data_IF_326724699097
#
_entry.id   IF_326724699097
#
_cell.length_a   1.000
_cell.length_b   1.000
_cell.length_c   1.000
_cell.angle_alpha   90.00
_cell.angle_beta   90.00
_cell.angle_gamma   90.00
#
_symmetry.space_group_name_H-M   'P 1'
#
loop_
_entity.id
_entity.type
_entity.pdbx_description
1 polymer ?
#
# COMPACT_ATOMS: atom_id res chain seq x y z
N UNK A 1 11.45 -29.70 -18.50
CA UNK A 1 10.10 -29.33 -18.32
C UNK A 1 10.68 -28.72 -16.97
N UNK A 2 11.40 -27.51 -16.97
CA UNK A 2 11.79 -27.00 -15.41
C UNK A 2 10.77 -25.77 -15.35
N UNK A 3 9.57 -26.05 -13.56
CA UNK A 3 8.89 -25.64 -13.23
C UNK A 3 9.96 -24.07 -13.23
N UNK A 4 8.82 -22.94 -13.72
CA UNK A 4 9.29 -21.37 -13.09
C UNK A 4 9.12 -21.35 -12.16
N UNK A 5 10.20 -20.78 -10.94
CA UNK A 5 9.91 -21.17 -9.66
C UNK A 5 9.01 -19.20 -9.37
N UNK A 6 7.79 -20.04 -8.88
CA UNK A 6 7.05 -18.76 -8.03
C UNK A 6 7.79 -17.84 -7.16
N UNK A 7 7.85 -16.54 -7.22
CA UNK A 7 8.62 -15.61 -6.42
C UNK A 7 7.65 -15.49 -5.25
N UNK A 8 8.18 -16.11 -4.37
CA UNK A 8 7.55 -16.77 -3.05
C UNK A 8 7.59 -15.74 -2.11
N UNK A 9 8.42 -14.38 -2.33
CA UNK A 9 8.29 -13.32 -1.60
C UNK A 9 7.05 -12.37 -0.91
N UNK A 10 6.26 -12.65 -1.92
CA UNK A 10 4.95 -11.76 -1.67
C UNK A 10 3.93 -12.53 -1.16
N UNK A 11 3.41 -12.20 -0.08
CA UNK A 11 2.23 -12.61 0.53
C UNK A 11 0.77 -13.55 -0.02
N UNK A 12 0.77 -12.06 -0.89
CA UNK A 12 -0.74 -12.05 -1.57
C UNK A 12 -0.83 -12.39 -3.00
N UNK A 13 0.52 -13.34 -3.17
CA UNK A 13 1.18 -13.46 -4.82
C UNK A 13 0.79 -12.63 -6.10
N UNK A 14 1.23 -13.01 -7.25
CA UNK A 14 1.44 -12.11 -8.68
C UNK A 14 0.83 -12.71 -9.87
N UNK A 15 -0.63 -13.17 -9.40
CA UNK A 15 -0.83 -14.01 -10.70
C UNK A 15 -2.35 -12.63 -11.08
N UNK A 16 -2.83 -13.20 -12.28
CA UNK A 16 -3.82 -12.36 -12.76
C UNK A 16 -4.90 -12.06 -12.21
N UNK A 17 -5.60 -12.95 -11.71
CA UNK A 17 -6.84 -12.28 -10.45
C UNK A 17 -5.83 -11.47 -9.38
N UNK A 18 -5.22 -11.40 -9.17
CA UNK A 18 -4.72 -10.55 -7.81
C UNK A 18 -4.16 -9.27 -8.64
N UNK A 19 -3.95 -9.49 -9.94
CA UNK A 19 -3.56 -7.83 -10.57
C UNK A 19 -4.63 -7.23 -11.00
N UNK A 20 -6.01 -8.19 -11.05
CA UNK A 20 -7.38 -7.25 -11.31
C UNK A 20 -8.02 -7.27 -9.76
N UNK A 21 -7.74 -7.87 -8.55
CA UNK A 21 -8.26 -7.37 -7.63
C UNK A 21 -7.34 -6.00 -7.22
N UNK A 22 -6.15 -5.75 -7.16
CA UNK A 22 -5.52 -4.39 -6.90
C UNK A 22 -5.73 -3.68 -8.04
N UNK A 23 -6.23 -3.40 -8.67
CA UNK A 23 -6.57 -2.40 -10.09
C UNK A 23 -8.16 -1.94 -9.11
N UNK A 24 -9.10 -3.00 -8.88
CA UNK A 24 -10.05 -2.80 -8.48
C UNK A 24 -9.85 -1.65 -7.06
N UNK A 25 -9.31 -2.25 -6.72
CA UNK A 25 -8.85 -1.75 -5.03
C UNK A 25 -8.16 -0.25 -5.27
N UNK A 26 -7.11 0.21 -6.65
CA UNK A 26 -6.76 1.45 -6.71
C UNK A 26 -7.76 2.31 -7.17
N UNK A 27 -8.91 2.01 -8.02
CA UNK A 27 -9.91 2.77 -8.29
C UNK A 27 -10.84 3.17 -7.15
N UNK A 28 -10.48 2.11 -6.18
CA UNK A 28 -11.97 2.38 -5.35
C UNK A 28 -10.79 3.46 -4.28
N UNK A 29 -9.53 3.54 -3.64
CA UNK A 29 -8.38 4.49 -3.01
C UNK A 29 -8.31 5.57 -3.58
N UNK A 30 -8.44 5.52 -5.06
CA UNK A 30 -7.91 6.58 -6.32
C UNK A 30 -7.90 7.71 -5.38
N UNK A 31 -9.03 8.43 -5.28
CA UNK A 31 -9.65 9.96 -5.30
C UNK A 31 -8.73 10.06 -3.85
N UNK A 32 -8.64 8.86 -2.62
CA UNK A 32 -7.49 9.41 -1.23
C UNK A 32 -6.17 9.92 -1.95
N UNK A 33 -5.88 9.02 -2.90
CA UNK A 33 -4.23 9.42 -3.46
C UNK A 33 -4.54 10.59 -4.32
N UNK A 34 -5.43 10.71 -5.14
CA UNK A 34 -5.33 12.68 -5.65
C UNK A 34 -5.19 13.43 -5.27
N UNK A 35 -6.07 13.18 -3.56
CA UNK A 35 -6.11 14.52 -3.14
C UNK A 35 -4.82 14.47 -1.87
N UNK A 36 -3.95 13.55 -1.46
CA UNK A 36 -2.97 13.56 -1.14
C UNK A 36 -2.10 13.79 -1.68
N UNK A 37 -1.55 13.60 -3.15
CA UNK A 37 -0.42 14.30 -4.13
C UNK A 37 -1.22 15.46 -4.25
N UNK A 38 -2.23 15.94 -4.32
CA UNK A 38 -2.80 17.55 -4.62
C UNK A 38 -2.61 18.39 -3.43
N UNK A 39 -2.82 17.80 -2.44
CA UNK A 39 -2.32 18.67 -0.85
C UNK A 39 -0.48 18.68 -0.74
N UNK A 40 0.09 17.84 -1.04
CA UNK A 40 1.67 17.88 -1.00
C UNK A 40 1.91 18.86 -2.50
N UNK A 41 1.14 19.27 -2.93
CA UNK A 41 1.54 20.27 -4.55
C UNK A 41 2.13 19.36 -5.48
N UNK A 42 2.13 18.28 -5.59
CA UNK A 42 2.74 17.21 -6.39
C UNK A 42 1.97 17.54 -7.79
N UNK A 43 3.24 17.98 -8.57
CA UNK A 43 2.20 18.19 -10.10
C UNK A 43 3.59 18.46 -11.46
N UNK A 44 3.43 18.97 -12.28
CA UNK A 44 4.14 18.82 -13.91
C UNK A 44 5.48 19.22 -13.63
N UNK A 45 6.09 18.71 -13.85
CA UNK A 45 8.09 18.78 -13.99
C UNK A 45 8.77 17.80 -12.67
N UNK A 46 7.58 17.51 -11.93
CA UNK A 46 8.48 16.46 -10.90
C UNK A 46 8.77 15.48 -10.78
N UNK A 47 9.76 15.27 -9.81
CA UNK A 47 10.40 13.61 -9.72
C UNK A 47 9.61 13.07 -8.58
N UNK A 48 9.42 12.07 -8.90
CA UNK A 48 8.63 11.01 -7.72
C UNK A 48 8.38 9.78 -7.85
N UNK A 49 8.81 9.55 -6.32
CA UNK A 49 9.16 8.17 -6.55
C UNK A 49 7.48 6.91 -6.12
N UNK A 50 7.58 5.91 -6.69
CA UNK A 50 6.63 5.13 -6.21
C UNK A 50 6.66 3.53 -5.32
N UNK A 51 7.20 3.45 -4.37
CA UNK A 51 7.92 2.74 -3.51
C UNK A 51 6.76 1.36 -2.98
N UNK A 52 7.10 0.23 -3.57
CA UNK A 52 6.00 -0.82 -3.42
C UNK A 52 4.93 -0.83 -4.60
N UNK A 53 5.53 -0.54 -5.62
CA UNK A 53 4.24 0.14 -6.59
C UNK A 53 3.14 -0.82 -7.17
N UNK A 54 3.75 -1.95 -7.10
CA UNK A 54 3.01 -3.58 -7.42
C UNK A 54 2.67 -3.61 -9.18
N UNK A 55 1.46 -3.72 -9.50
CA UNK A 55 1.34 -3.66 -10.99
C UNK A 55 1.34 -1.76 -11.76
N UNK A 56 1.42 -1.10 -10.70
CA UNK A 56 1.71 0.39 -11.04
C UNK A 56 0.56 1.44 -11.53
N UNK A 57 -0.57 1.01 -10.91
CA UNK A 57 -1.87 1.80 -11.16
C UNK A 57 -1.54 2.74 -10.59
N UNK A 58 -0.44 3.05 -9.29
CA UNK A 58 -0.50 4.27 -8.83
C UNK A 58 0.62 5.12 -9.35
N UNK A 59 1.63 4.40 -9.84
CA UNK A 59 2.47 4.86 -11.00
C UNK A 59 2.16 5.84 -12.47
N UNK A 60 0.75 5.12 -12.90
CA UNK A 60 0.51 5.45 -13.97
C UNK A 60 -0.11 6.70 -13.69
N UNK A 61 -1.21 6.91 -12.49
CA UNK A 61 -1.57 7.89 -12.22
C UNK A 61 -0.45 9.39 -11.98
N UNK A 62 0.82 9.06 -11.58
CA UNK A 62 1.46 9.53 -10.66
C UNK A 62 1.79 10.30 -12.30
N UNK A 63 2.60 9.12 -12.83
CA UNK A 63 2.95 9.55 -14.59
C UNK A 63 2.14 10.54 -15.05
N UNK A 64 0.84 10.58 -15.26
CA UNK A 64 -0.02 11.40 -15.60
C UNK A 64 0.18 13.02 -15.20
N UNK A 65 0.12 12.72 -13.94
CA UNK A 65 0.08 14.23 -12.99
C UNK A 65 1.49 14.71 -13.42
N UNK A 66 2.55 14.16 -13.10
CA UNK A 66 3.90 15.19 -13.44
C UNK A 66 4.17 15.31 -14.62
N UNK A 67 3.55 14.93 -15.91
CA UNK A 67 3.75 15.19 -17.07
C UNK A 67 5.07 14.89 -17.79
N UNK A 68 5.26 14.57 -19.29
CA UNK A 68 6.28 14.86 -19.95
C UNK A 68 7.72 15.60 -19.48
N UNK A 69 7.92 16.42 -18.91
CA UNK A 69 9.11 16.91 -18.43
C UNK A 69 9.25 16.45 -16.65
N UNK A 70 8.36 15.70 -15.87
CA UNK A 70 8.92 15.15 -14.85
C UNK A 70 9.22 13.87 -14.99
N UNK A 71 9.65 12.88 -13.77
CA UNK A 71 9.61 11.38 -13.99
C UNK A 71 9.32 11.02 -12.69
N UNK A 72 8.80 10.03 -13.04
CA UNK A 72 8.26 8.37 -12.16
C UNK A 72 9.03 7.48 -12.05
N UNK A 73 9.77 6.67 -10.71
CA UNK A 73 10.23 5.98 -10.73
C UNK A 73 9.57 4.63 -9.64
N UNK A 74 8.84 4.17 -10.29
CA UNK A 74 8.27 2.69 -9.42
C UNK A 74 9.32 2.05 -9.80
N UNK A 75 9.10 1.57 -7.83
CA UNK A 75 9.91 0.16 -7.34
C UNK A 75 9.03 -0.70 -7.02
N UNK A 76 9.90 -2.10 -7.14
CA UNK A 76 8.88 -3.05 -6.93
C UNK A 76 10.24 -4.27 -6.28
N UNK A 77 9.82 -5.33 -6.10
CA UNK A 77 10.88 -6.71 -6.18
C UNK A 77 10.14 -7.60 -7.18
N UNK A 78 8.95 -7.83 -7.55
CA UNK A 78 7.87 -8.96 -8.29
C UNK A 78 8.25 -7.87 -10.06
N UNK A 79 9.19 -8.60 -10.51
CA UNK A 79 9.62 -8.73 -11.86
C UNK A 79 8.53 -8.58 -13.21
N UNK A 80 7.40 -9.57 -12.64
CA UNK A 80 6.18 -9.53 -13.40
C UNK A 80 5.36 -8.73 -13.24
N UNK A 81 5.17 -7.19 -12.20
CA UNK A 81 4.56 -6.35 -12.11
C UNK A 81 5.29 -5.34 -12.87
N UNK A 82 6.62 -5.31 -12.48
CA UNK A 82 6.98 -3.96 -13.25
C UNK A 82 7.34 -4.47 -14.98
N UNK A 83 7.04 -5.60 -15.63
CA UNK A 83 6.78 -5.98 -16.95
C UNK A 83 5.50 -5.17 -17.82
N UNK A 84 4.40 -5.90 -16.51
CA UNK A 84 3.64 -5.03 -16.64
C UNK A 84 2.82 -3.47 -16.95
N UNK A 85 3.42 -3.20 -15.70
CA UNK A 85 3.93 -1.74 -15.83
C UNK A 85 4.46 -0.96 -17.02
N UNK A 86 5.83 -1.88 -16.99
CA UNK A 86 6.43 -1.24 -18.17
C UNK A 86 5.44 -1.14 -19.68
N UNK A 87 4.76 -2.23 -19.89
CA UNK A 87 3.55 -2.64 -21.26
C UNK A 87 3.15 -1.61 -21.29
N UNK A 88 2.53 -0.97 -20.37
CA UNK A 88 1.05 0.25 -19.81
C UNK A 88 1.31 1.45 -19.94
N UNK A 89 3.08 1.42 -19.51
CA UNK A 89 3.55 2.74 -19.74
C UNK A 89 3.66 2.98 -21.42
N UNK A 90 4.15 2.28 -22.13
CA UNK A 90 4.63 1.83 -23.47
C UNK A 90 3.46 1.98 -24.28
N UNK A 91 2.55 1.64 -24.08
CA UNK A 91 1.04 1.47 -24.58
C UNK A 91 0.58 2.95 -24.07
N UNK A 92 0.52 3.43 -23.30
CA UNK A 92 0.23 4.70 -22.86
C UNK A 92 1.22 5.90 -23.42
N UNK A 93 2.16 5.81 -23.83
CA UNK A 93 3.60 7.00 -24.32
C UNK A 93 4.05 7.76 -23.19
N UNK A 94 4.12 6.91 -21.64
CA UNK A 94 4.40 7.84 -20.43
C UNK A 94 6.05 7.28 -20.72
N UNK A 95 6.74 8.34 -21.34
CA UNK A 95 8.03 8.06 -21.36
C UNK A 95 9.09 8.29 -20.19
N UNK A 96 8.36 9.34 -19.33
CA UNK A 96 9.06 9.77 -18.19
C UNK A 96 8.66 8.60 -16.65
N UNK A 97 7.79 7.52 -17.09
CA UNK A 97 7.52 6.40 -16.09
C UNK A 97 8.68 5.46 -15.98
N UNK A 98 9.15 5.03 -15.44
CA UNK A 98 10.89 3.89 -15.35
C UNK A 98 10.29 3.23 -14.30
N UNK A 99 11.11 2.09 -14.09
CA UNK A 99 10.94 1.19 -13.28
C UNK A 99 12.27 0.55 -12.89
N UNK A 100 11.93 0.14 -11.15
CA UNK A 100 13.51 -0.38 -10.90
C UNK A 100 13.19 -1.38 -10.50
N UNK A 101 13.76 -3.02 -10.46
CA UNK A 101 13.41 -4.04 -9.20
C UNK A 101 14.56 -3.92 -8.60
N UNK A 102 13.67 -3.62 -7.08
CA UNK A 102 14.34 -3.44 -5.70
C UNK A 102 13.53 -4.17 -4.60
N UNK A 103 14.17 -5.17 -3.95
CA UNK A 103 14.23 -5.49 -2.44
C UNK A 103 13.70 -4.25 -1.46
N UNK A 104 12.36 -3.61 -1.20
CA UNK A 104 12.66 -2.90 0.09
C UNK A 104 13.23 -3.33 1.18
N UNK A 105 13.07 -4.60 1.45
CA UNK A 105 13.56 -4.83 3.10
C UNK A 105 15.22 -4.78 2.96
N UNK A 106 15.78 -4.65 1.74
CA UNK A 106 17.25 -4.48 1.64
C UNK A 106 17.74 -2.90 1.81
N UNK A 107 19.03 -2.78 2.68
CA UNK A 107 19.54 -1.47 1.80
C UNK A 107 20.16 -1.57 0.82
N UNK A 108 20.44 -2.29 0.05
CA UNK A 108 21.82 -2.25 -1.04
C UNK A 108 20.26 -1.69 -2.53
N UNK A 109 21.05 -0.96 -3.15
CA UNK A 109 20.47 -0.13 -4.12
C UNK A 109 20.19 1.18 -3.59
N UNK A 110 20.04 1.87 -2.99
CA UNK A 110 19.93 3.32 -2.23
C UNK A 110 20.75 4.44 -3.22
N UNK A 111 21.93 3.82 -3.74
CA UNK A 111 22.66 4.61 -4.24
C UNK A 111 21.99 4.56 -6.16
N UNK A 112 21.59 3.72 -6.46
CA UNK A 112 20.60 4.00 -7.64
C UNK A 112 19.80 4.99 -7.69
N UNK A 113 18.85 5.78 -6.85
CA UNK A 113 18.18 6.53 -6.57
C UNK A 113 18.99 8.02 -6.53
N UNK A 114 20.32 8.43 -5.83
CA UNK A 114 20.59 8.96 -5.50
C UNK A 114 20.44 9.65 -4.71
N UNK A 115 21.14 11.19 -3.88
CA UNK A 115 20.63 11.90 -2.63
C UNK A 115 20.05 12.94 -2.82
N UNK A 116 19.21 13.38 -2.55
CA UNK A 116 18.63 14.54 -2.50
C UNK A 116 18.06 15.14 -3.91
N UNK A 117 17.53 13.99 -4.40
CA UNK A 117 17.07 13.95 -6.22
C UNK A 117 15.52 14.27 -6.08
N UNK A 118 14.65 14.01 -4.97
CA UNK A 118 13.50 13.66 -5.70
C UNK A 118 12.45 14.16 -4.44
N UNK A 119 11.58 15.37 -5.53
CA UNK A 119 11.02 15.86 -5.22
C UNK A 119 9.79 14.91 -4.16
N UNK A 120 9.15 13.88 -4.40
CA UNK A 120 8.64 13.48 -3.78
C UNK A 120 8.77 11.90 -3.78
N UNK A 121 7.68 10.86 -2.33
CA UNK A 121 7.77 9.80 -1.99
C UNK A 121 6.67 9.38 -1.77
N UNK A 122 6.12 8.39 -2.63
CA UNK A 122 4.60 7.58 -2.42
C UNK A 122 4.89 6.21 -2.01
N UNK A 123 4.13 5.74 -1.01
CA UNK A 123 4.42 4.83 -0.40
C UNK A 123 3.02 4.10 0.43
N UNK A 124 2.01 3.05 -0.35
CA UNK A 124 1.24 2.91 0.00
C UNK A 124 1.10 1.16 0.72
N UNK A 125 0.38 0.84 1.97
CA UNK A 125 0.48 -0.77 2.01
C UNK A 125 1.29 -1.79 1.49
N UNK A 126 2.91 -1.17 1.85
CA UNK A 126 3.94 -1.57 1.58
C UNK A 126 4.99 -2.06 2.90
N UNK A 127 4.94 -0.67 4.00
CA UNK A 127 5.38 -0.91 4.96
C UNK A 127 5.11 -2.12 6.20
N UNK A 128 3.74 -2.53 6.55
CA UNK A 128 3.72 -3.25 6.78
C UNK A 128 3.63 -4.89 6.63
N UNK A 129 3.78 -5.23 5.33
CA UNK A 129 4.82 -6.18 5.35
C UNK A 129 6.45 -6.74 4.95
N UNK A 130 6.95 -5.37 5.79
CA UNK A 130 8.43 -5.61 6.01
C UNK A 130 8.95 -6.64 7.11
N UNK A 131 9.84 -6.67 7.54
CA UNK A 131 10.52 -7.31 8.24
C UNK A 131 11.33 -6.08 8.82
N UNK A 132 12.05 -5.76 8.70
CA UNK A 132 12.70 -4.35 8.56
C UNK A 132 12.61 -3.32 8.08
N UNK A 133 11.90 -2.28 8.58
CA UNK A 133 11.46 -0.89 7.77
C UNK A 133 12.93 0.59 7.70
N UNK A 134 13.71 0.07 8.33
CA UNK A 134 14.89 0.50 8.45
C UNK A 134 15.35 1.07 6.81
N UNK A 135 15.72 -0.12 5.89
CA UNK A 135 16.17 0.00 4.56
C UNK A 135 15.36 0.90 3.83
N UNK A 136 13.89 0.69 4.13
CA UNK A 136 12.76 1.45 3.44
C UNK A 136 13.08 3.04 3.30
N UNK A 137 12.96 3.33 5.24
CA UNK A 137 12.71 4.80 5.78
C UNK A 137 14.08 5.39 5.49
N UNK A 138 15.60 4.98 5.41
CA UNK A 138 16.67 5.06 4.95
C UNK A 138 16.53 5.59 3.76
N UNK A 139 16.21 4.56 2.35
CA UNK A 139 15.97 4.76 1.52
C UNK A 139 15.26 6.25 1.07
N UNK A 140 13.70 6.52 1.71
CA UNK A 140 13.09 7.58 1.55
C UNK A 140 13.93 8.63 1.88
N UNK A 141 14.31 8.42 3.42
CA UNK A 141 14.66 9.64 3.61
C UNK A 141 16.34 10.84 2.80
N UNK A 142 16.70 9.83 2.03
CA UNK A 142 18.25 10.25 1.89
C UNK A 142 17.46 10.63 0.23
N UNK A 143 16.82 9.98 -0.39
CA UNK A 143 16.51 10.41 -1.66
C UNK A 143 15.61 11.66 -2.01
N UNK A 144 14.91 11.76 -0.89
CA UNK A 144 14.36 13.81 -0.57
C UNK A 144 15.14 14.35 -0.54
N UNK A 145 14.63 15.35 -1.80
CA UNK A 145 15.29 16.45 -1.74
C UNK A 145 15.12 17.31 -0.26
N UNK A 146 15.66 18.42 -0.03
CA UNK A 146 15.83 19.75 1.09
C UNK A 146 14.04 20.19 0.78
N UNK A 147 12.63 20.43 1.60
CA UNK A 147 11.47 20.56 1.17
C UNK A 147 10.92 19.22 0.34
N UNK A 148 11.61 18.01 -0.03
CA UNK A 148 10.65 17.27 -0.70
C UNK A 148 9.92 16.26 0.29
N UNK A 149 8.42 15.78 -0.01
CA UNK A 149 7.70 15.16 0.81
C UNK A 149 7.33 13.90 0.87
N UNK A 150 7.34 13.26 1.37
CA UNK A 150 6.69 11.19 1.66
C UNK A 150 5.31 11.86 1.83
N UNK A 151 4.86 10.73 1.52
CA UNK A 151 3.08 10.62 2.00
C UNK A 151 3.37 8.75 2.12
N UNK A 152 2.72 8.52 2.96
CA UNK A 152 2.37 6.75 3.28
C UNK A 152 0.88 7.10 3.73
N UNK A 153 0.12 5.76 3.11
CA UNK A 153 -1.05 5.55 3.47
C UNK A 153 -0.91 4.00 3.96
N UNK A 154 -0.90 3.77 5.70
CA UNK A 154 -0.70 2.41 6.41
C UNK A 154 -1.44 2.28 7.19
N UNK A 155 -2.10 1.10 7.22
CA UNK A 155 -2.34 0.31 8.56
C UNK A 155 -2.00 1.00 9.91
N UNK A 156 -3.12 1.73 10.76
CA UNK A 156 -2.58 2.20 12.00
C UNK A 156 -2.95 1.02 12.88
N UNK A 157 -4.33 0.14 12.65
CA UNK A 157 -4.83 -0.44 13.28
C UNK A 157 -6.14 -1.29 12.56
N UNK A 158 -5.47 -2.68 12.82
CA UNK A 158 -5.92 -3.80 11.35
C UNK A 158 -7.20 -4.32 11.95
N UNK A 159 -7.71 -4.64 13.27
CA UNK A 159 -8.78 -4.98 13.92
C UNK A 159 -9.57 -4.16 14.55
N UNK A 160 -10.18 -3.01 13.69
CA UNK A 160 -10.88 -2.03 13.58
C UNK A 160 -11.94 -2.38 12.51
N UNK A 161 -11.70 -3.46 11.52
CA UNK A 161 -11.90 -3.79 10.58
C UNK A 161 -13.82 -4.44 11.48
N UNK A 162 -14.21 -3.98 10.95
CA UNK A 162 -16.04 -4.54 11.49
C UNK A 162 -16.94 -4.57 10.35
N UNK A 163 -18.48 -5.39 10.91
CA UNK A 163 -19.32 -5.52 10.20
C UNK A 163 -20.54 -5.28 11.10
N UNK A 164 -21.39 -4.41 11.37
CA UNK A 164 -22.33 -4.38 11.71
C UNK A 164 -23.47 -4.92 11.14
N UNK A 165 -24.80 -5.96 11.44
CA UNK A 165 -24.18 -6.58 13.13
C UNK A 165 -23.42 -7.16 13.23
N UNK A 166 -22.52 -7.47 14.41
CA UNK A 166 -21.17 -7.89 14.50
C UNK A 166 -22.04 -9.41 14.52
N UNK A 167 -20.68 -10.21 14.21
CA UNK A 167 -20.56 -11.84 14.02
C UNK A 167 -19.19 -12.38 14.79
N UNK A 168 -19.18 -13.49 15.43
CA UNK A 168 -18.01 -13.88 16.04
C UNK A 168 -17.13 -14.41 14.78
N UNK A 169 -17.26 -15.01 13.56
CA UNK A 169 -16.69 -15.33 12.28
C UNK A 169 -16.09 -14.34 11.42
N UNK A 170 -16.56 -13.24 11.41
CA UNK A 170 -16.01 -11.72 11.16
C UNK A 170 -14.91 -11.78 12.24
N UNK A 171 -15.38 -11.19 13.34
CA UNK A 171 -13.79 -11.10 14.22
C UNK A 171 -12.81 -12.26 14.48
N UNK A 172 -13.02 -13.66 14.04
CA UNK A 172 -12.21 -14.22 14.12
C UNK A 172 -11.20 -14.42 12.94
N UNK A 173 -11.80 -13.91 11.46
CA UNK A 173 -11.02 -14.06 10.30
C UNK A 173 -10.17 -12.96 10.73
N UNK A 174 -10.24 -11.87 11.24
CA UNK A 174 -9.32 -10.54 11.37
C UNK A 174 -8.44 -10.82 12.47
N UNK A 175 -8.42 -11.57 13.52
CA UNK A 175 -7.79 -12.46 14.26
C UNK A 175 -6.57 -13.37 13.50
N UNK A 176 -6.98 -14.29 11.91
CA UNK A 176 -6.17 -14.92 11.63
C UNK A 176 -5.38 -14.15 10.48
N UNK A 177 -5.88 -12.98 9.76
CA UNK A 177 -5.75 -12.27 9.30
C UNK A 177 -4.07 -11.53 9.61
N UNK A 178 -4.17 -10.70 10.94
CA UNK A 178 -3.31 -10.39 11.67
C UNK A 178 -2.18 -11.45 11.91
N UNK A 179 -2.29 -12.63 12.87
CA UNK A 179 -1.76 -13.53 12.88
C UNK A 179 -0.85 -14.27 11.90
N UNK A 180 -1.53 -14.42 11.00
CA UNK A 180 -0.88 -14.80 9.51
C UNK A 180 0.12 -13.72 9.17
N UNK A 181 0.09 -12.39 8.88
CA UNK A 181 1.21 -11.57 7.99
C UNK A 181 1.90 -11.44 9.49
N UNK A 182 1.97 -11.43 10.82
CA UNK A 182 2.93 -11.48 12.16
C UNK A 182 3.76 -12.75 12.36
N UNK A 183 3.05 -14.09 11.33
CA UNK A 183 3.83 -15.50 11.28
C UNK A 183 4.97 -14.80 9.88
N UNK A 184 5.15 -13.88 8.96
CA UNK A 184 5.75 -13.85 8.00
C UNK A 184 6.59 -12.41 8.16
N UNK A 185 6.68 -12.16 9.72
CA UNK A 185 7.21 -11.29 9.69
C UNK A 185 6.52 -9.71 9.29
N UNK A 186 5.07 -9.00 9.38
CA UNK A 186 4.42 -8.74 8.90
C UNK A 186 3.71 -7.63 9.97
N UNK A 187 3.80 -6.62 10.09
CA UNK A 187 2.95 -5.78 10.87
C UNK A 187 1.69 -4.75 10.59
N UNK A 188 0.64 -5.54 10.69
CA UNK A 188 -0.49 -4.89 10.44
C UNK A 188 -0.58 -3.26 11.22
N UNK A 189 -0.06 -3.29 11.80
CA UNK A 189 -0.29 -1.90 12.86
C UNK A 189 0.77 -0.97 12.33
N UNK A 190 1.69 -1.33 11.56
CA UNK A 190 2.96 -0.56 10.96
C UNK A 190 2.87 1.20 11.65
N UNK A 191 1.63 1.51 11.35
CA UNK A 191 1.81 3.14 10.91
C UNK A 191 1.57 3.90 12.64
N UNK A 192 1.46 3.10 13.84
CA UNK A 192 1.41 3.56 14.83
C UNK A 192 3.33 3.20 15.07
N UNK A 193 4.34 3.22 14.41
CA UNK A 193 5.56 3.14 14.45
C UNK A 193 6.35 4.41 13.55
N UNK A 194 5.77 4.23 12.79
CA UNK A 194 6.12 5.36 11.54
C UNK A 194 6.61 6.57 12.39
N UNK A 195 5.89 7.53 13.00
CA UNK A 195 6.00 9.20 13.43
C UNK A 195 7.39 9.07 14.17
N UNK A 196 7.67 8.14 15.12
CA UNK A 196 8.93 7.97 16.24
C UNK A 196 10.29 7.90 15.01
N UNK A 197 9.95 6.46 13.79
CA UNK A 197 11.07 6.37 13.50
C UNK A 197 11.45 7.45 11.94
N UNK A 198 10.15 8.17 11.32
CA UNK A 198 10.83 9.34 10.66
C UNK A 198 10.79 10.82 11.15
N UNK A 199 10.43 10.87 12.18
CA UNK A 199 11.10 12.00 13.29
C UNK A 199 12.51 11.64 13.61
N UNK A 200 13.01 10.85 14.25
CA UNK A 200 14.53 10.37 14.45
C UNK A 200 15.31 10.60 13.08
N UNK A 201 14.99 10.63 12.12
CA UNK A 201 15.51 10.46 10.38
C UNK A 201 15.31 11.52 10.32
N UNK A 202 14.92 12.98 11.09
CA UNK A 202 15.04 14.36 10.98
C UNK A 202 13.64 14.77 9.70
N UNK A 203 12.98 13.95 9.70
CA UNK A 203 11.74 14.38 8.72
C UNK A 203 10.48 15.08 9.41
N UNK A 204 9.60 16.35 9.30
CA UNK A 204 8.71 17.06 9.84
C UNK A 204 7.20 16.40 9.39
N UNK A 205 6.20 15.99 10.36
CA UNK A 205 4.81 15.24 10.15
C UNK A 205 4.29 16.98 9.89
N UNK A 206 3.79 16.92 8.50
CA UNK A 206 3.15 18.07 8.03
C UNK A 206 1.43 18.14 8.08
N UNK A 207 0.87 16.93 7.80
CA UNK A 207 -0.23 16.87 7.69
C UNK A 207 -0.58 14.81 8.43
N UNK A 208 -1.93 14.48 8.77
CA UNK A 208 -1.89 13.41 9.31
C UNK A 208 -3.44 13.34 9.52
N UNK A 209 -4.45 12.35 9.07
CA UNK A 209 -5.60 12.21 8.51
C UNK A 209 -6.06 10.71 8.80
N UNK A 210 -6.99 10.20 9.22
CA UNK A 210 -7.58 9.19 8.76
C UNK A 210 -8.22 8.50 7.74
N UNK A 211 -8.21 7.35 7.18
CA UNK A 211 -8.69 7.10 6.05
C UNK A 211 -9.81 5.84 6.41
N UNK A 212 -10.09 5.88 7.44
CA UNK A 212 -11.17 4.62 7.64
C UNK A 212 -12.35 4.90 7.16
N UNK A 213 -13.15 4.48 7.36
CA UNK A 213 -14.96 4.67 6.40
C UNK A 213 -15.54 3.82 6.73
N UNK A 214 -16.80 4.12 7.15
CA UNK A 214 -18.01 3.51 7.60
C UNK A 214 -18.72 3.90 6.32
N UNK A 215 -19.79 2.27 6.01
CA UNK A 215 -20.39 2.65 4.79
C UNK A 215 -21.44 1.14 4.93
N UNK A 216 -22.20 1.65 4.09
CA UNK A 216 -23.28 0.73 3.09
C UNK A 216 -22.68 -0.43 2.59
N UNK A 217 -23.30 -1.36 2.23
CA UNK A 217 -22.58 -2.86 1.69
C UNK A 217 -22.37 -2.25 0.45
N UNK A 218 -23.15 -1.45 -0.49
CA UNK A 218 -23.08 -1.14 -1.81
C UNK A 218 -22.26 -0.25 -2.41
N UNK A 219 -21.44 0.52 -1.06
CA UNK A 219 -20.24 1.39 -0.83
C UNK A 219 -19.13 0.99 -1.30
N UNK A 220 -18.36 1.64 -2.39
CA UNK A 220 -16.83 1.33 -3.23
C UNK A 220 -15.98 0.68 -1.79
N UNK A 221 -16.32 0.72 -0.58
CA UNK A 221 -15.03 0.76 0.23
C UNK A 221 -15.64 -0.80 1.03
N UNK A 222 -17.32 -0.80 1.14
CA UNK A 222 -17.43 -2.15 1.26
C UNK A 222 -17.31 -3.13 0.53
N UNK A 223 -17.32 -2.89 -0.78
CA UNK A 223 -16.77 -4.06 -1.84
C UNK A 223 -15.53 -4.22 -1.86
N UNK A 224 -14.54 -3.41 -1.83
CA UNK A 224 -13.16 -3.89 -1.56
C UNK A 224 -12.77 -4.61 -0.10
N UNK A 225 -14.03 -4.28 1.08
CA UNK A 225 -13.41 -5.29 1.96
C UNK A 225 -14.22 -6.92 1.96
N UNK A 226 -15.59 -6.57 1.15
CA UNK A 226 -15.88 -7.99 0.33
C UNK A 226 -15.41 -8.54 -0.55
N UNK A 227 -14.83 -8.01 -1.40
CA UNK A 227 -13.19 -8.40 -2.75
C UNK A 227 -12.21 -9.28 -1.49
N UNK A 228 -11.69 -9.00 -0.43
CA UNK A 228 -11.36 -9.26 0.20
C UNK A 228 -11.35 -10.50 1.26
N UNK A 229 -12.62 -10.20 1.57
CA UNK A 229 -13.42 -11.63 2.10
C UNK A 229 -13.23 -13.04 1.23
N UNK A 230 -13.97 -12.82 0.06
CA UNK A 230 -13.76 -13.65 -1.59
C UNK A 230 -12.53 -14.06 -1.36
N UNK A 231 -11.63 -13.67 -1.09
CA UNK A 231 -10.10 -13.87 -1.76
C UNK A 231 -9.24 -14.74 -0.33
N UNK A 232 -9.01 -14.08 0.39
CA UNK A 232 -8.25 -14.35 1.92
C UNK A 232 -8.17 -15.45 2.41
N UNK A 233 -9.29 -15.84 2.46
CA UNK A 233 -9.71 -17.45 3.38
C UNK A 233 -9.08 -18.68 2.82
N UNK A 234 -8.56 -18.64 0.96
CA UNK A 234 -8.38 -19.62 0.99
C UNK A 234 -6.71 -19.63 1.19
N UNK A 235 -6.36 -18.67 1.55
CA UNK A 235 -4.35 -17.90 2.33
C UNK A 235 -4.32 -18.70 3.51
N UNK A 236 -5.23 -18.10 3.85
CA UNK A 236 -5.50 -19.28 5.56
C UNK A 236 -5.58 -20.26 5.94
N UNK A 237 -6.65 -21.14 4.99
CA UNK A 237 -6.67 -21.77 4.72
C UNK A 237 -4.68 -22.95 4.47
N UNK A 238 -4.45 -22.18 3.42
CA UNK A 238 -3.38 -22.86 2.47
C UNK A 238 -2.26 -22.92 3.75
N UNK A 239 -2.30 -21.77 4.55
CA UNK A 239 -1.62 -21.48 5.76
C UNK A 239 -2.05 -22.32 7.21
N UNK A 240 -2.93 -23.37 7.02
CA UNK A 240 -3.48 -24.11 7.97
C UNK A 240 -4.33 -23.62 9.65
N UNK A 241 -4.68 -22.13 8.76
CA UNK A 241 -4.91 -20.66 9.98
C UNK A 241 -6.72 -20.86 10.15
N UNK A 242 -7.72 -21.65 9.11
CA UNK A 242 -8.83 -21.32 8.49
C UNK A 242 -9.46 -22.89 8.12
N UNK A 243 -10.29 -23.23 8.89
CA UNK A 243 -11.27 -24.24 8.45
C UNK A 243 -12.22 -23.98 7.90
N UNK A 244 -13.08 -24.97 7.59
CA UNK A 244 -14.25 -25.32 7.13
C UNK A 244 -15.51 -24.61 8.03
N UNK A 245 -15.30 -24.78 9.14
CA UNK A 245 -16.16 -24.46 10.41
C UNK A 245 -16.13 -23.04 9.98
N UNK A 246 -14.63 -22.59 10.20
CA UNK A 246 -14.61 -21.05 10.07
C UNK A 246 -14.94 -20.44 8.98
N UNK A 247 -14.91 -21.18 8.15
CA UNK A 247 -15.89 -20.15 6.77
C UNK A 247 -17.63 -20.49 7.22
N UNK A 248 -17.68 -21.46 7.25
CA UNK A 248 -19.00 -21.51 7.51
C UNK A 248 -19.64 -20.14 8.54
N UNK A 249 -18.87 -20.19 9.50
CA UNK A 249 -19.59 -19.23 11.09
C UNK A 249 -19.30 -17.75 10.08
N UNK A 250 -18.24 -17.46 8.94
CA UNK A 250 -18.25 -16.54 8.50
C UNK A 250 -18.94 -15.77 7.11
N UNK A 251 -19.98 -17.07 6.77
CA UNK A 251 -20.53 -16.75 5.83
C UNK A 251 -21.96 -16.55 6.51
N UNK A 252 -22.28 -17.25 7.72
CA UNK A 252 -23.60 -16.84 8.32
C UNK A 252 -23.56 -15.28 8.80
N UNK A 253 -22.11 -15.55 8.94
CA UNK A 253 -22.48 -13.81 9.94
C UNK A 253 -22.74 -12.45 8.62
N UNK A 254 -22.26 -12.89 7.63
CA UNK A 254 -22.09 -12.35 6.18
C UNK A 254 -23.48 -12.53 5.21
N UNK A 255 -23.92 -13.77 6.05
CA UNK A 255 -25.51 -13.52 5.15
C UNK A 255 -26.52 -12.93 6.36
N UNK A 256 -26.40 -13.36 7.36
CA UNK A 256 -27.11 -12.11 8.48
C UNK A 256 -26.88 -10.55 8.12
N UNK A 257 -26.09 -10.11 8.31
CA UNK A 257 -25.53 -8.82 8.16
C UNK A 257 -26.42 -8.15 6.46
N UNK A 258 -26.28 -9.38 5.35
CA UNK A 258 -27.02 -8.68 4.17
C UNK A 258 -28.23 -8.78 4.18
N UNK A 259 -29.12 -9.33 5.24
CA UNK A 259 -30.38 -9.41 5.26
C UNK A 259 -31.05 -8.43 6.32
N UNK A 260 -30.12 -7.83 6.71
CA UNK A 260 -30.12 -6.34 8.14
C UNK A 260 -29.54 -4.88 7.08
N UNK A 261 -30.26 -4.11 7.51
CA UNK A 261 -29.21 -2.64 7.40
C UNK A 261 -27.97 -3.17 8.11
N UNK A 262 -26.55 -3.65 6.77
CA UNK A 262 -25.81 -3.60 7.13
C UNK A 262 -24.80 -2.43 7.01
N UNK A 263 -23.46 -2.05 8.52
CA UNK A 263 -22.73 -1.61 8.30
C UNK A 263 -21.20 -2.01 8.05
N UNK A 264 -20.47 -1.42 6.92
CA UNK A 264 -19.14 -1.87 7.22
C UNK A 264 -17.88 -0.71 7.34
N UNK A 265 -16.97 -1.06 7.90
CA UNK A 265 -15.80 -0.63 8.84
C UNK A 265 -14.34 -1.19 8.22
N UNK A 266 -13.91 -0.14 7.63
CA UNK A 266 -12.45 -0.29 7.06
C UNK A 266 -11.31 -0.39 8.37
N UNK A 267 -10.76 -0.69 7.74
CA UNK A 267 -9.46 -0.99 9.27
C UNK A 267 -8.88 0.66 9.23
N UNK A 268 -8.48 0.75 10.30
CA UNK A 268 -8.13 2.14 10.68
C UNK A 268 -6.61 2.50 9.70
N UNK A 269 -7.25 3.10 8.88
CA UNK A 269 -5.92 3.36 7.91
C UNK A 269 -5.41 4.84 8.10
N UNK A 270 -4.38 5.13 8.30
CA UNK A 270 -3.82 6.37 8.23
C UNK A 270 -2.92 7.14 6.94
N UNK A 271 -3.29 8.32 6.59
CA UNK A 271 -2.76 9.53 5.24
C UNK A 271 -1.43 10.24 6.38
N UNK A 272 -0.38 10.14 6.08
CA UNK A 272 0.80 11.17 6.51
C UNK A 272 1.46 11.37 5.60
N UNK A 273 1.61 12.65 5.61
CA UNK A 273 2.63 13.61 4.55
C UNK A 273 3.50 14.14 5.51
N UNK A 274 4.87 13.84 5.33
CA UNK A 274 5.87 14.00 6.07
C UNK A 274 7.15 14.81 4.99
N UNK A 275 7.67 15.97 5.68
CA UNK A 275 8.73 16.76 4.85
C UNK A 275 9.79 16.71 5.18
N UNK A 276 11.08 16.43 4.81
CA UNK A 276 12.21 16.85 4.47
C UNK A 276 12.53 17.97 4.73
N UNK A 277 13.13 18.86 6.02
CA UNK A 277 13.13 20.44 6.08
C UNK A 277 14.22 20.75 5.68
N UNK A 278 14.35 22.24 5.04
CA UNK A 278 15.06 22.91 4.38
C UNK A 278 16.35 22.90 5.47
N UNK A 279 17.56 22.75 5.15
CA UNK A 279 18.69 23.08 5.87
C UNK A 279 18.43 24.84 6.03
N UNK A 280 17.69 25.27 7.27
CA UNK A 280 18.04 26.72 7.77
C UNK A 280 19.63 26.69 7.70
N UNK A 281 20.46 27.37 6.50
CA UNK A 281 21.52 28.38 6.74
C UNK A 281 21.11 29.02 8.31
N UNK A 282 21.87 28.46 9.29
CA UNK A 282 22.10 29.80 10.54
C UNK A 282 22.29 31.01 10.21
N UNK A 283 22.16 31.89 10.45
CA UNK A 283 22.69 33.22 10.20
C UNK A 283 24.33 33.28 11.39
#
# INVERSE_FOLDING_TARGET
MTASGEDSSYVLGSHEGERDRLQRQHAIWRDDCLAAWQQAGWGAGQRLLDLGCGPGFASLDLAARVGPTGRVLAIDNASAYLEHLQAQARQSNLQQLHTLALDLNQASGVEALGDGQWDGAWCRWVAMFLNDLNPLLDLMTRALRPGGTLILHEYGQWDTFALYPRGAGLDRFVCRCIQHWRDHGGDPHVAQRLPALLEARGLRLKHCRSLMACSTSDAPKAQWLQDFLGSYPDQLAAAGLWSPGDQEELDADLSHAMGHCSVWVTPALMEMVWEKPCISSKP
#
